data_IF_624439950246
#
_entry.id   IF_624439950246
#
_cell.length_a   1.000
_cell.length_b   1.000
_cell.length_c   1.000
_cell.angle_alpha   90.00
_cell.angle_beta   90.00
_cell.angle_gamma   90.00
#
_symmetry.space_group_name_H-M   'P 1'
#
loop_
_entity.id
_entity.type
_entity.pdbx_description
1 polymer ?
#
# COMPACT_ATOMS: atom_id res chain seq x y z
N UNK A 1 16.98 -12.18 8.49
CA UNK A 1 16.29 -11.44 9.36
C UNK A 1 14.83 -11.31 9.21
N UNK A 2 14.15 -11.61 10.45
CA UNK A 2 12.79 -11.62 10.23
C UNK A 2 12.06 -10.17 10.15
N UNK A 3 10.75 -10.25 9.33
CA UNK A 3 10.36 -9.19 9.36
C UNK A 3 8.75 -8.92 9.76
N UNK A 4 8.29 -8.39 10.75
CA UNK A 4 6.98 -8.30 10.89
C UNK A 4 6.38 -6.88 10.58
N UNK A 5 5.11 -7.38 10.27
CA UNK A 5 4.41 -5.74 9.86
C UNK A 5 2.93 -6.05 9.59
N UNK A 6 2.53 -4.73 9.65
CA UNK A 6 0.65 -5.01 9.76
C UNK A 6 0.11 -5.72 9.05
N UNK A 7 -0.97 -6.49 9.38
CA UNK A 7 -1.50 -7.33 9.00
C UNK A 7 -2.66 -6.76 8.10
N UNK A 8 -3.81 -7.19 6.93
CA UNK A 8 -4.82 -6.73 6.65
C UNK A 8 -5.97 -6.04 7.85
N UNK A 9 -6.93 -5.10 7.30
CA UNK A 9 -7.04 -4.25 6.50
C UNK A 9 -5.82 -3.31 5.88
N UNK A 10 -4.71 -3.39 6.78
CA UNK A 10 -3.25 -2.28 6.01
C UNK A 10 -2.59 -2.90 5.12
N UNK A 11 -2.81 -2.73 3.81
CA UNK A 11 -2.18 -2.74 3.02
C UNK A 11 -0.52 -3.10 2.92
N UNK A 12 0.16 -2.18 3.83
CA UNK A 12 1.71 -2.01 3.39
C UNK A 12 2.16 -3.20 3.95
N UNK A 13 2.16 -3.60 4.91
CA UNK A 13 3.03 -4.87 6.01
C UNK A 13 2.92 -5.84 5.08
N UNK A 14 1.68 -6.17 4.03
CA UNK A 14 1.68 -7.38 2.81
C UNK A 14 2.68 -7.73 1.89
N UNK A 15 2.72 -5.59 1.61
CA UNK A 15 3.03 -6.18 0.15
C UNK A 15 4.65 -5.23 0.59
N UNK A 16 4.96 -4.78 1.71
CA UNK A 16 6.63 -4.71 1.93
C UNK A 16 7.03 -6.08 2.00
N UNK A 17 6.35 -6.92 2.50
CA UNK A 17 6.82 -8.17 2.59
C UNK A 17 6.95 -9.22 1.07
N UNK A 18 6.14 -8.96 0.00
CA UNK A 18 5.80 -9.63 -0.97
C UNK A 18 6.53 -8.88 -1.97
N UNK A 19 7.31 -7.16 -1.62
CA UNK A 19 8.46 -7.14 -2.35
C UNK A 19 10.12 -7.34 -1.72
N UNK A 20 9.64 -7.76 -0.71
CA UNK A 20 11.22 -8.28 -0.14
C UNK A 20 11.35 -9.50 -0.78
N UNK A 21 10.44 -9.96 -0.87
CA UNK A 21 10.13 -11.71 -1.40
C UNK A 21 10.34 -11.57 -3.23
N UNK A 22 10.08 -10.45 -3.42
CA UNK A 22 10.03 -10.25 -5.13
C UNK A 22 12.00 -9.99 -5.35
N UNK A 23 12.07 -9.01 -4.37
CA UNK A 23 13.48 -8.53 -4.71
C UNK A 23 14.56 -9.86 -4.32
N UNK A 24 14.43 -10.25 -3.52
CA UNK A 24 15.59 -11.41 -3.20
C UNK A 24 15.61 -12.67 -4.31
N UNK A 25 15.13 -12.36 -5.60
CA UNK A 25 15.32 -12.70 -6.65
C UNK A 25 16.30 -11.71 -7.64
N UNK A 26 16.94 -11.10 -6.95
CA UNK A 26 17.91 -10.42 -8.18
C UNK A 26 18.98 -9.92 -7.40
N UNK A 27 20.17 -9.94 -7.97
CA UNK A 27 21.11 -9.48 -7.09
C UNK A 27 21.60 -8.18 -6.89
N UNK A 28 20.55 -7.29 -6.45
CA UNK A 28 20.80 -5.75 -6.14
C UNK A 28 21.86 -5.39 -5.72
N UNK A 29 22.81 -6.44 -5.11
CA UNK A 29 24.02 -6.16 -4.75
C UNK A 29 24.70 -5.50 -5.36
N UNK A 30 24.79 -6.43 -6.61
CA UNK A 30 25.80 -6.41 -7.98
C UNK A 30 25.64 -5.67 -9.10
N UNK A 31 24.02 -5.34 -8.88
CA UNK A 31 23.61 -4.20 -9.74
C UNK A 31 24.03 -2.42 -9.56
N UNK A 32 24.89 -2.62 -7.98
CA UNK A 32 24.94 -1.26 -7.23
C UNK A 32 23.68 -0.23 -6.96
N UNK A 33 24.35 0.54 -5.78
CA UNK A 33 23.56 1.26 -5.28
C UNK A 33 22.66 2.37 -5.88
N UNK A 34 21.59 2.46 -6.18
CA UNK A 34 21.09 3.41 -6.79
C UNK A 34 21.29 3.59 -8.86
N UNK A 35 21.72 2.48 -8.97
CA UNK A 35 21.52 1.84 -10.19
C UNK A 35 20.83 2.01 -10.76
N UNK A 36 20.82 2.46 -12.68
CA UNK A 36 19.23 2.40 -13.23
C UNK A 36 19.08 0.83 -13.28
N UNK A 37 19.71 -0.27 -13.21
CA UNK A 37 19.04 -1.31 -12.86
C UNK A 37 18.71 -1.69 -11.94
N UNK A 38 18.91 -1.57 -10.61
CA UNK A 38 18.57 -1.57 -9.36
C UNK A 38 17.46 -0.94 -9.16
N UNK A 39 16.98 0.36 -10.14
CA UNK A 39 15.99 1.29 -9.37
C UNK A 39 14.73 0.74 -10.03
N UNK A 40 15.27 0.44 -11.66
CA UNK A 40 13.68 -0.17 -12.70
C UNK A 40 13.49 -1.61 -12.03
N UNK A 41 14.46 -2.34 -10.98
CA UNK A 41 13.77 -3.87 -10.78
C UNK A 41 12.56 -3.06 -9.16
N UNK A 42 13.08 -2.12 -8.55
CA UNK A 42 12.80 -1.95 -7.53
C UNK A 42 11.18 -1.26 -8.17
N UNK A 43 11.02 -0.16 -8.96
CA UNK A 43 10.01 -0.14 -9.64
C UNK A 43 9.31 -0.77 -10.47
N UNK A 44 9.42 -2.02 -11.07
CA UNK A 44 8.75 -2.88 -11.69
C UNK A 44 7.75 -3.59 -10.45
N UNK A 45 8.89 -3.80 -9.82
CA UNK A 45 8.49 -4.63 -8.23
C UNK A 45 7.33 -3.91 -7.97
N UNK A 46 7.30 -2.83 -7.46
CA UNK A 46 6.03 -1.97 -6.58
C UNK A 46 5.23 -1.95 -7.64
N UNK A 47 4.77 -1.49 -8.63
CA UNK A 47 4.18 -1.75 -10.19
C UNK A 47 3.30 -2.87 -9.82
N UNK A 48 4.05 -3.77 -10.05
CA UNK A 48 3.26 -5.39 -9.38
C UNK A 48 2.11 -5.71 -8.37
N UNK A 49 2.87 -4.99 -7.16
CA UNK A 49 2.27 -5.12 -5.72
C UNK A 49 0.78 -4.06 -5.83
N UNK A 50 0.97 -2.92 -6.82
CA UNK A 50 -0.12 -2.10 -6.22
C UNK A 50 -1.27 -2.59 -7.54
N UNK A 51 -0.81 -3.44 -8.59
CA UNK A 51 -1.79 -4.29 -9.25
C UNK A 51 -2.44 -5.46 -8.18
N UNK A 52 -1.58 -5.84 -7.92
CA UNK A 52 -2.26 -7.28 -6.85
C UNK A 52 -2.85 -6.34 -5.46
N UNK A 53 -2.69 -5.51 -4.98
CA UNK A 53 -3.57 -4.70 -4.04
C UNK A 53 -4.52 -3.69 -4.38
N UNK A 54 -4.78 -3.62 -5.78
CA UNK A 54 -5.88 -3.23 -6.53
C UNK A 54 -7.36 -4.24 -6.52
N UNK A 55 -6.86 -5.63 -6.62
CA UNK A 55 -7.42 -6.46 -6.84
C UNK A 55 -7.67 -7.39 -5.57
N UNK A 56 -6.78 -7.56 -4.86
CA UNK A 56 -6.81 -8.82 -3.66
C UNK A 56 -7.55 -8.14 -2.54
N UNK A 57 -6.79 -6.94 -2.20
CA UNK A 57 -6.77 -6.37 -0.46
C UNK A 57 -7.86 -5.57 -0.01
N UNK A 58 -8.46 -5.86 1.26
CA UNK A 58 -9.30 -5.37 1.44
C UNK A 58 -9.82 -5.72 3.06
N UNK A 59 -11.33 -5.29 3.71
CA UNK A 59 -11.17 -6.17 5.30
C UNK A 59 -11.18 -7.09 5.15
N UNK A 60 -10.66 -8.30 5.92
CA UNK A 60 -10.39 -9.85 5.91
C UNK A 60 -11.77 -10.47 6.31
N UNK A 61 -12.44 -9.60 7.36
CA UNK A 61 -13.77 -9.88 7.89
C UNK A 61 -14.59 -10.09 6.80
N UNK A 62 -14.67 -9.54 5.48
CA UNK A 62 -14.91 -9.52 4.26
C UNK A 62 -15.50 -9.66 3.14
N UNK A 63 -13.68 -10.00 3.01
CA UNK A 63 -13.47 -10.60 1.96
C UNK A 63 -12.25 -11.53 2.35
N UNK A 64 -12.23 -12.43 1.31
CA UNK A 64 -10.75 -13.55 1.16
C UNK A 64 -9.63 -12.75 0.96
N UNK A 65 -8.91 -12.71 1.82
CA UNK A 65 -7.45 -11.98 1.31
C UNK A 65 -6.43 -13.33 1.42
N UNK A 66 -5.84 -13.54 0.32
CA UNK A 66 -4.80 -14.71 0.20
C UNK A 66 -3.65 -14.35 0.41
N UNK A 67 -3.38 -13.78 2.25
CA UNK A 67 -2.22 -13.47 2.13
C UNK A 67 -1.48 -14.26 2.02
N UNK A 68 -1.45 -15.47 2.41
CA UNK A 68 -0.59 -16.86 2.07
C UNK A 68 0.17 -17.10 0.87
N UNK A 69 -0.90 -17.15 -0.43
CA UNK A 69 -0.58 -16.72 -1.93
C UNK A 69 0.46 -15.69 -2.38
N UNK A 70 -0.20 -14.20 -1.29
CA UNK A 70 0.88 -13.08 -1.97
C UNK A 70 2.33 -12.88 -1.01
N UNK A 71 2.13 -13.66 -0.05
CA UNK A 71 3.80 -14.28 1.17
C UNK A 71 4.54 -14.90 0.40
N UNK A 72 3.97 -16.06 -0.60
CA UNK A 72 4.89 -17.04 -0.73
C UNK A 72 6.12 -16.77 -1.81
N UNK A 73 6.88 -17.85 -1.61
CA UNK A 73 8.06 -17.56 -2.35
C UNK A 73 8.12 -17.62 -3.56
N UNK A 74 6.96 -18.94 -4.25
CA UNK A 74 6.33 -19.24 -5.61
C UNK A 74 5.96 -18.13 -6.81
N UNK A 75 5.21 -17.65 -5.79
CA UNK A 75 4.44 -16.55 -6.42
C UNK A 75 5.41 -14.81 -6.52
N UNK A 76 6.30 -15.58 -6.24
CA UNK A 76 7.52 -14.28 -6.07
C UNK A 76 7.86 -14.01 -6.87
N UNK A 77 8.36 -15.70 -7.18
CA UNK A 77 9.26 -15.86 -8.33
C UNK A 77 8.94 -15.85 -9.72
N UNK A 78 6.99 -16.06 -9.92
CA UNK A 78 6.70 -15.87 -10.96
C UNK A 78 6.77 -14.39 -11.14
N UNK A 79 6.47 -13.77 -10.24
CA UNK A 79 6.29 -12.29 -10.67
C UNK A 79 7.56 -11.34 -11.18
N UNK A 80 8.71 -12.17 -10.61
CA UNK A 80 9.94 -11.86 -10.34
C UNK A 80 10.75 -12.11 -12.59
N UNK A 81 10.49 -13.38 -12.55
CA UNK A 81 10.43 -13.53 -14.04
C UNK A 81 9.46 -13.25 -15.28
N UNK A 82 8.40 -12.10 -14.65
CA UNK A 82 7.96 -11.07 -15.65
C UNK A 82 8.45 -9.73 -15.69
N UNK A 83 9.55 -9.32 -14.99
CA UNK A 83 10.16 -8.04 -15.11
C UNK A 83 11.21 -8.29 -16.39
N UNK A 84 10.73 -7.29 -17.01
CA UNK A 84 11.99 -7.39 -18.23
C UNK A 84 13.23 -6.19 -18.15
N UNK A 85 14.26 -6.81 -18.07
CA UNK A 85 15.44 -5.38 -17.87
C UNK A 85 15.63 -4.36 -18.78
N UNK A 86 14.95 -4.75 -20.22
CA UNK A 86 15.22 -4.25 -21.24
C UNK A 86 13.92 -2.69 -21.25
N UNK A 87 12.91 -2.88 -20.64
CA UNK A 87 11.38 -2.36 -20.54
C UNK A 87 10.86 -2.31 -19.53
N UNK A 88 9.90 -0.94 -19.29
CA UNK A 88 9.35 -0.74 -18.40
C UNK A 88 7.96 -1.41 -18.93
N UNK A 89 6.69 -2.11 -17.99
CA UNK A 89 5.64 -2.82 -18.08
C UNK A 89 4.46 -2.18 -17.46
N UNK A 90 3.53 -2.03 -18.09
CA UNK A 90 2.10 -1.77 -17.44
C UNK A 90 1.64 -3.34 -16.70
N UNK A 91 1.08 -3.09 -15.68
CA UNK A 91 0.87 -4.11 -14.84
C UNK A 91 -0.99 -3.92 -14.77
N UNK A 92 -1.37 -4.52 -15.23
CA UNK A 92 -3.02 -4.56 -14.66
C UNK A 92 -3.68 -4.71 -13.34
N UNK A 93 -4.61 -3.62 -13.26
CA UNK A 93 -5.57 -3.13 -13.54
C UNK A 93 -5.52 -1.43 -13.67
N UNK A 94 -4.43 -1.03 -14.41
CA UNK A 94 -3.84 0.60 -14.29
C UNK A 94 -4.26 1.17 -15.58
N UNK A 95 -5.74 1.39 -15.43
CA UNK A 95 -6.39 2.09 -16.72
C UNK A 95 -5.76 3.70 -16.48
N UNK A 96 -4.95 4.23 -17.23
CA UNK A 96 -4.19 5.62 -17.32
C UNK A 96 -4.67 6.44 -17.00
N UNK A 97 -5.12 6.95 -16.16
CA UNK A 97 -5.52 8.11 -15.69
C UNK A 97 -4.59 9.09 -14.54
N UNK A 98 -4.08 10.27 -15.09
CA UNK A 98 -2.90 10.97 -14.51
C UNK A 98 -2.87 11.20 -12.66
N UNK A 99 -2.24 10.46 -12.16
CA UNK A 99 -2.33 10.93 -10.62
C UNK A 99 -2.48 12.36 -10.69
N UNK A 100 -3.67 12.76 -9.99
CA UNK A 100 -3.22 14.64 -9.25
C UNK A 100 -2.38 14.07 -8.21
N UNK A 101 -1.28 15.12 -7.80
CA UNK A 101 -0.14 14.72 -6.85
C UNK A 101 -1.13 15.25 -5.81
N UNK A 102 -0.90 14.34 -4.87
CA UNK A 102 -1.56 13.55 -3.01
C UNK A 102 -0.35 15.01 -2.34
N UNK A 103 -0.83 15.73 -1.58
CA UNK A 103 0.14 16.13 -0.56
C UNK A 103 -0.76 15.93 0.63
N UNK A 104 -0.43 14.99 1.15
CA UNK A 104 -1.01 14.14 2.60
C UNK A 104 0.34 13.88 3.34
N UNK A 105 0.55 14.23 4.68
CA UNK A 105 1.75 13.39 4.89
C UNK A 105 1.31 13.24 6.15
N UNK A 106 1.36 11.78 6.60
CA UNK A 106 0.64 11.23 8.38
C UNK A 106 2.11 11.56 9.11
N UNK A 107 1.11 11.71 10.18
CA UNK A 107 2.84 11.98 11.46
C UNK A 107 2.83 11.00 12.10
N UNK A 108 4.17 10.43 12.37
CA UNK A 108 4.47 9.57 13.21
C UNK A 108 5.73 10.01 14.46
N UNK A 109 4.87 9.43 15.60
CA UNK A 109 5.99 9.67 16.72
C UNK A 109 5.68 8.58 17.36
N UNK A 110 7.09 7.99 17.85
CA UNK A 110 7.62 7.14 18.87
C UNK A 110 7.71 7.65 20.68
N UNK A 111 7.15 7.29 21.38
CA UNK A 111 7.19 7.68 23.45
C UNK A 111 8.59 6.36 23.69
N UNK A 112 9.23 6.73 24.47
CA UNK A 112 9.54 5.63 25.26
C UNK A 112 9.90 6.62 26.58
N UNK A 113 9.03 6.00 27.52
CA UNK A 113 9.33 6.15 29.14
C UNK A 113 10.79 5.74 29.56
N UNK A 114 10.71 6.03 30.86
CA UNK A 114 11.96 5.87 31.56
C UNK A 114 11.80 4.22 31.94
N UNK A 115 11.20 3.12 31.93
CA UNK A 115 10.86 1.71 32.20
C UNK A 115 11.74 1.22 30.95
N UNK A 116 11.60 1.81 29.55
CA UNK A 116 12.03 0.79 28.44
C UNK A 116 10.53 0.75 27.67
N UNK A 117 9.32 1.22 28.14
CA UNK A 117 7.94 1.08 27.12
C UNK A 117 8.50 1.71 26.47
N UNK A 118 7.74 1.47 24.78
CA UNK A 118 7.68 1.83 23.74
C UNK A 118 6.32 2.42 23.15
N UNK A 119 5.70 3.03 22.60
CA UNK A 119 4.69 3.61 21.64
C UNK A 119 5.23 4.26 20.55
N UNK A 120 4.67 3.58 19.05
CA UNK A 120 4.60 4.11 17.88
C UNK A 120 3.71 4.25 17.25
N UNK A 121 3.32 5.50 16.92
CA UNK A 121 1.85 5.48 16.30
C UNK A 121 1.90 6.81 14.98
N UNK A 122 1.65 6.46 13.86
CA UNK A 122 1.24 7.18 13.22
C UNK A 122 -0.44 7.63 12.95
N UNK A 123 -0.17 9.05 12.42
CA UNK A 123 -1.26 9.69 12.96
C UNK A 123 -1.89 10.56 11.87
N UNK A 124 -3.04 10.41 11.06
CA UNK A 124 -3.15 11.24 9.96
C UNK A 124 -4.78 11.69 9.84
N UNK A 125 -5.14 12.37 9.08
CA UNK A 125 -6.51 12.84 8.64
C UNK A 125 -6.76 12.79 7.15
N UNK A 126 -6.01 11.97 6.60
CA UNK A 126 -5.85 11.79 4.97
C UNK A 126 -5.31 12.63 4.37
N UNK A 127 -6.24 13.58 3.82
CA UNK A 127 -6.13 15.22 3.62
C UNK A 127 -5.51 15.98 3.96
N UNK A 128 -5.12 17.32 3.74
CA UNK A 128 -5.24 18.06 4.15
C UNK A 128 -6.20 18.81 4.14
N UNK A 129 -6.13 19.38 5.47
CA UNK A 129 -7.62 19.54 6.16
C UNK A 129 -9.24 18.55 6.28
N UNK A 130 -8.41 17.35 6.07
CA UNK A 130 -9.70 16.15 6.42
C UNK A 130 -10.61 16.37 5.56
N UNK A 131 -11.77 16.45 5.87
CA UNK A 131 -13.16 16.49 5.28
C UNK A 131 -13.68 17.96 5.12
N UNK A 132 -12.19 18.93 5.79
CA UNK A 132 -13.15 20.36 6.03
C UNK A 132 -14.27 20.61 6.96
N UNK A 133 -14.61 19.81 7.53
CA UNK A 133 -15.70 19.86 8.53
C UNK A 133 -14.94 19.93 10.24
N UNK A 134 -15.11 20.54 10.80
CA UNK A 134 -14.33 20.96 11.92
C UNK A 134 -15.48 20.92 13.43
N UNK A 135 -15.49 20.50 13.98
CA UNK A 135 -16.33 19.88 15.27
C UNK A 135 -16.73 21.12 16.24
N UNK A 136 -17.43 21.43 15.84
CA UNK A 136 -18.25 22.88 17.17
C UNK A 136 -17.92 22.23 18.71
N UNK A 137 -17.06 23.50 19.08
CA UNK A 137 -16.66 23.37 20.54
C UNK A 137 -15.73 22.24 20.87
N UNK A 138 -14.82 21.28 20.02
CA UNK A 138 -14.11 20.72 20.16
C UNK A 138 -12.60 20.59 19.80
N UNK A 139 -12.57 21.63 18.76
CA UNK A 139 -11.60 22.17 18.34
C UNK A 139 -10.81 21.31 17.19
N UNK A 140 -11.26 20.22 16.65
CA UNK A 140 -10.71 18.90 15.66
C UNK A 140 -11.26 19.21 14.72
N UNK A 141 -10.28 18.71 13.27
CA UNK A 141 -11.43 18.76 11.74
C UNK A 141 -10.68 17.00 12.08
N UNK A 142 -12.48 17.01 10.79
CA UNK A 142 -12.55 15.46 11.32
C UNK A 142 -11.69 14.81 9.74
N UNK A 143 -11.39 13.49 9.58
CA UNK A 143 -10.95 13.29 8.90
C UNK A 143 -12.22 12.89 7.40
N UNK A 144 -10.99 12.21 6.62
CA UNK A 144 -11.71 12.02 5.10
C UNK A 144 -11.45 10.72 4.92
N UNK A 145 -11.08 9.66 5.97
CA UNK A 145 -10.76 8.36 5.46
C UNK A 145 -11.50 7.86 4.48
N UNK A 146 -13.35 7.86 4.63
CA UNK A 146 -13.85 6.88 3.63
C UNK A 146 -13.34 6.61 2.29
N UNK A 147 -13.01 8.17 2.00
CA UNK A 147 -12.19 7.90 0.63
C UNK A 147 -11.13 6.82 0.41
N UNK A 148 -11.09 6.28 1.01
CA UNK A 148 -9.60 4.91 1.06
C UNK A 148 -10.47 3.69 0.42
N UNK A 149 -12.34 3.83 0.73
CA UNK A 149 -12.83 2.75 0.25
C UNK A 149 -13.07 2.90 -1.68
N UNK A 150 -13.43 2.06 -1.88
CA UNK A 150 -13.19 2.24 -3.62
C UNK A 150 -15.11 2.55 -3.79
N UNK A 151 -14.96 3.67 -4.48
CA UNK A 151 -16.72 4.08 -4.82
C UNK A 151 -16.81 3.40 -6.18
N UNK A 152 -15.77 2.68 -7.24
CA UNK A 152 -16.37 2.31 -7.89
C UNK A 152 -15.20 1.42 -8.26
N UNK A 153 -15.44 -0.19 -8.72
CA UNK A 153 -14.49 -1.04 -9.23
C UNK A 153 -13.26 -0.46 -10.53
N UNK A 154 -12.17 0.01 -10.40
CA UNK A 154 -11.41 0.10 -11.66
C UNK A 154 -11.52 1.77 -11.35
N UNK A 155 -12.25 2.35 -10.65
CA UNK A 155 -12.14 3.97 -10.66
C UNK A 155 -10.60 4.10 -9.99
N UNK A 156 -9.83 4.80 -10.32
CA UNK A 156 -8.71 5.62 -9.86
C UNK A 156 -9.44 6.93 -8.42
N UNK A 157 -8.64 6.32 -7.14
CA UNK A 157 -8.78 7.61 -6.42
C UNK A 157 -8.17 9.15 -6.17
N UNK A 158 -7.91 9.91 -5.96
CA UNK A 158 -7.48 11.25 -6.49
C UNK A 158 -6.23 11.64 -6.01
N UNK A 159 -5.47 10.11 -5.44
CA UNK A 159 -4.02 9.52 -4.90
C UNK A 159 -3.52 8.74 -6.02
N UNK A 160 -4.55 8.42 -7.50
CA UNK A 160 -3.84 7.48 -8.62
C UNK A 160 -4.37 6.31 -7.95
N UNK A 161 -4.26 5.74 -6.94
CA UNK A 161 -5.10 4.52 -7.04
C UNK A 161 -5.78 3.95 -7.33
N UNK A 162 -5.80 2.45 -7.86
CA UNK A 162 -7.17 1.69 -8.08
C UNK A 162 -7.14 0.97 -7.24
N UNK A 163 -8.85 1.15 -7.06
CA UNK A 163 -9.07 -0.58 -6.10
C UNK A 163 -10.08 -0.97 -6.72
N UNK A 164 -10.11 -2.71 -6.14
CA UNK A 164 -11.44 -3.27 -6.71
C UNK A 164 -12.35 -3.34 -6.07
N UNK A 165 -13.56 -4.43 -5.89
CA UNK A 165 -14.43 -4.90 -5.56
C UNK A 165 -14.44 -4.81 -4.15
N UNK A 166 -13.45 -6.01 -3.81
CA UNK A 166 -12.63 -6.18 -2.43
C UNK A 166 -12.82 -5.08 -1.55
N UNK A 167 -12.63 -3.83 -1.81
CA UNK A 167 -12.48 -3.02 -1.11
C UNK A 167 -13.88 -1.78 -1.19
N UNK A 168 -14.76 -2.26 -1.60
CA UNK A 168 -16.06 -1.28 -2.01
C UNK A 168 -16.26 -1.44 -0.68
N UNK A 169 -17.34 -0.24 0.05
CA UNK A 169 -17.57 0.39 1.02
C UNK A 169 -19.07 -1.03 1.23
N UNK A 170 -19.11 -0.92 2.61
CA UNK A 170 -20.22 -2.04 3.10
C UNK A 170 -20.37 -1.33 4.94
N UNK A 171 -21.56 -1.48 5.48
CA UNK A 171 -21.89 -1.36 6.89
C UNK A 171 -20.55 -1.91 7.75
N UNK A 172 -20.21 -1.41 8.56
CA UNK A 172 -19.20 -1.96 9.91
C UNK A 172 -17.53 -2.54 9.54
N UNK A 173 -17.71 -2.51 7.73
CA UNK A 173 -15.91 -2.61 7.25
C UNK A 173 -15.26 -1.31 6.96
N UNK A 174 -14.13 -1.85 7.51
CA UNK A 174 -13.00 -1.02 7.42
C UNK A 174 -12.07 -0.91 5.96
N UNK A 175 -11.72 0.62 6.03
CA UNK A 175 -11.52 0.79 4.52
C UNK A 175 -9.49 -0.23 4.23
N UNK A 176 -9.45 -0.10 2.84
CA UNK A 176 -7.89 -0.47 3.17
C UNK A 176 -6.99 0.79 3.14
N UNK A 177 -5.96 0.78 4.03
CA UNK A 177 -4.71 1.58 4.16
C UNK A 177 -3.61 1.33 3.50
#
# INVERSE_FOLDING_TARGET
YDIISMAPPSSGGTHIIQMLNILENFDLKGMGFHSADSTHVIAETMKMMFADRSVAMGDPDFVDVKVDKLLSKEYAKELAAKINMDHAKEYAPTDGIEAKEYRGCPSNFTVMDKYGNVISQTQTIRNWWGSGVVIPGRGFIMNNAMADFSAKAGVRTTQGLAYGMANAIRPGKTPLS
#
